data_IF_495608842231
#
_entry.id   IF_495608842231
#
_cell.length_a   1.000
_cell.length_b   1.000
_cell.length_c   1.000
_cell.angle_alpha   90.00
_cell.angle_beta   90.00
_cell.angle_gamma   90.00
#
_symmetry.space_group_name_H-M   'P 1'
#
loop_
_entity.id
_entity.type
_entity.pdbx_description
1 polymer ?
#
# COMPACT_ATOMS: atom_id res chain seq x y z
N UNK A 1 -50.15 -34.32 -54.44
CA UNK A 1 -49.58 -33.84 -54.95
C UNK A 1 -48.42 -32.95 -54.42
N UNK A 2 -47.24 -33.69 -55.23
CA UNK A 2 -46.59 -33.59 -56.14
C UNK A 2 -45.27 -32.71 -55.40
N UNK A 3 -43.88 -32.70 -55.16
CA UNK A 3 -43.35 -34.29 -55.74
C UNK A 3 -41.99 -33.14 -55.24
N UNK A 4 -41.04 -33.47 -55.59
CA UNK A 4 -39.38 -33.52 -56.28
C UNK A 4 -38.41 -33.95 -55.11
N UNK A 5 -38.04 -34.83 -55.00
CA UNK A 5 -36.25 -35.00 -54.07
C UNK A 5 -35.48 -34.70 -54.86
N UNK A 6 -34.23 -33.83 -55.00
CA UNK A 6 -33.06 -33.65 -55.16
C UNK A 6 -31.94 -34.36 -54.24
N UNK A 7 -31.57 -34.98 -54.79
CA UNK A 7 -30.24 -35.82 -54.29
C UNK A 7 -29.26 -35.13 -54.29
N UNK A 8 -28.37 -34.76 -53.23
CA UNK A 8 -26.60 -34.26 -53.37
C UNK A 8 -25.76 -35.19 -52.91
N UNK A 9 -24.96 -35.68 -53.63
CA UNK A 9 -24.42 -37.06 -53.48
C UNK A 9 -23.13 -36.57 -51.97
N UNK A 10 -22.94 -37.49 -51.28
CA UNK A 10 -21.81 -38.04 -50.66
C UNK A 10 -20.63 -37.41 -51.46
N UNK A 11 -19.79 -36.68 -50.47
CA UNK A 11 -17.74 -37.06 -50.70
C UNK A 11 -17.36 -37.34 -49.53
N UNK A 12 -17.07 -38.51 -50.13
CA UNK A 12 -16.05 -38.77 -48.62
C UNK A 12 -14.92 -37.64 -47.99
N UNK A 13 -15.32 -36.82 -46.37
CA UNK A 13 -14.04 -36.55 -45.97
C UNK A 13 -13.52 -37.58 -45.08
N UNK A 14 -12.37 -38.28 -45.36
CA UNK A 14 -11.22 -38.85 -44.37
C UNK A 14 -11.31 -38.04 -43.48
N UNK A 15 -11.65 -38.95 -41.97
CA UNK A 15 -11.37 -38.05 -40.78
C UNK A 15 -9.87 -38.24 -40.34
N UNK A 16 -9.03 -37.34 -40.44
CA UNK A 16 -7.88 -38.07 -39.98
C UNK A 16 -7.95 -37.12 -38.46
N UNK A 17 -7.93 -38.20 -37.72
CA UNK A 17 -7.89 -38.05 -36.06
C UNK A 17 -6.34 -37.37 -36.03
N UNK A 18 -6.21 -36.12 -35.93
CA UNK A 18 -5.30 -35.13 -34.89
C UNK A 18 -5.63 -35.35 -33.25
N UNK A 19 -4.84 -36.44 -32.76
CA UNK A 19 -4.81 -36.67 -32.04
C UNK A 19 -3.58 -35.37 -30.69
N UNK A 20 -4.80 -34.68 -30.53
CA UNK A 20 -4.10 -33.46 -29.59
C UNK A 20 -4.17 -33.84 -28.42
N UNK A 21 -2.28 -34.06 -28.25
CA UNK A 21 -1.78 -34.24 -27.17
C UNK A 21 -1.81 -32.84 -25.72
N UNK A 22 -3.22 -32.76 -25.47
CA UNK A 22 -2.88 -31.37 -24.14
C UNK A 22 -2.12 -31.80 -23.56
N UNK A 23 -0.69 -31.27 -24.06
CA UNK A 23 0.58 -30.96 -22.91
C UNK A 23 -0.18 -29.84 -21.85
N UNK A 24 -0.54 -30.65 -20.73
CA UNK A 24 -0.64 -30.18 -19.19
C UNK A 24 0.76 -29.09 -19.10
N UNK A 25 0.60 -27.59 -18.84
CA UNK A 25 1.53 -26.95 -19.05
C UNK A 25 1.67 -27.15 -17.46
N UNK A 26 3.03 -27.71 -17.17
CA UNK A 26 3.47 -28.33 -15.82
C UNK A 26 4.30 -26.46 -16.00
N UNK A 27 3.66 -25.52 -14.82
CA UNK A 27 4.16 -24.43 -14.21
C UNK A 27 5.81 -24.87 -13.90
N UNK A 28 6.90 -24.01 -15.04
CA UNK A 28 7.87 -24.11 -14.27
C UNK A 28 7.91 -23.78 -12.68
N UNK A 29 9.11 -24.45 -12.03
CA UNK A 29 9.10 -24.02 -10.48
C UNK A 29 9.72 -22.20 -10.82
N UNK A 30 9.20 -21.27 -10.29
CA UNK A 30 9.46 -20.53 -10.27
C UNK A 30 11.47 -20.60 -9.54
N UNK A 31 12.29 -20.34 -10.24
CA UNK A 31 13.58 -20.22 -10.25
C UNK A 31 14.31 -19.04 -9.74
N UNK A 32 13.94 -18.60 -8.31
CA UNK A 32 15.11 -17.61 -8.72
C UNK A 32 15.95 -16.95 -9.31
N UNK A 33 16.42 -16.07 -10.35
CA UNK A 33 17.20 -15.72 -11.22
C UNK A 33 18.33 -14.76 -10.42
N UNK A 34 19.30 -15.53 -9.95
CA UNK A 34 20.28 -14.97 -9.51
C UNK A 34 19.98 -13.56 -9.91
N UNK A 35 20.22 -12.26 -9.47
CA UNK A 35 20.67 -10.88 -10.15
C UNK A 35 22.31 -10.71 -10.87
N UNK A 36 22.35 -11.02 -11.88
CA UNK A 36 23.83 -10.95 -13.08
C UNK A 36 24.59 -9.44 -12.55
N UNK A 37 23.99 -8.18 -11.73
CA UNK A 37 23.99 -6.98 -11.02
C UNK A 37 24.69 -6.88 -10.21
N UNK A 38 25.23 -6.91 -9.38
CA UNK A 38 25.53 -6.40 -7.98
C UNK A 38 24.23 -5.24 -7.52
N UNK A 39 23.58 -5.13 -6.57
CA UNK A 39 22.59 -4.48 -6.29
C UNK A 39 23.30 -3.52 -5.66
N UNK A 40 23.10 -1.95 -5.82
CA UNK A 40 24.19 -1.23 -5.41
C UNK A 40 22.86 -1.34 -3.92
N UNK A 41 24.23 -1.31 -2.80
CA UNK A 41 23.94 -1.75 -1.72
C UNK A 41 22.44 -0.56 -1.03
N UNK A 42 21.76 -1.31 -0.53
CA UNK A 42 20.17 -0.27 -0.26
C UNK A 42 20.31 0.37 0.55
N UNK A 43 21.93 0.80 1.50
CA UNK A 43 22.10 1.68 2.46
C UNK A 43 21.92 3.36 1.95
N UNK A 44 22.53 3.05 0.54
CA UNK A 44 22.22 4.47 0.17
C UNK A 44 21.61 5.07 -0.53
N UNK A 45 19.64 4.81 -0.28
CA UNK A 45 18.60 4.76 -0.27
C UNK A 45 17.96 5.81 0.72
N UNK A 46 18.40 5.63 2.49
CA UNK A 46 18.17 6.65 3.44
C UNK A 46 18.89 6.80 4.25
N UNK A 47 19.19 7.54 5.32
CA UNK A 47 19.90 7.47 6.52
C UNK A 47 19.10 6.93 7.63
N UNK A 48 19.11 6.00 8.12
CA UNK A 48 18.04 5.48 9.16
C UNK A 48 17.90 6.75 10.30
N UNK A 49 19.04 7.18 10.36
CA UNK A 49 19.26 8.21 11.41
C UNK A 49 18.43 9.16 11.24
N UNK A 50 17.52 9.72 10.37
CA UNK A 50 16.61 10.61 10.13
C UNK A 50 15.29 10.18 10.28
N UNK A 51 14.70 8.96 10.68
CA UNK A 51 13.61 8.44 11.06
C UNK A 51 13.58 8.63 12.39
N UNK A 52 11.91 9.06 12.57
CA UNK A 52 11.67 8.81 13.93
C UNK A 52 11.96 7.86 14.50
N UNK A 53 12.13 7.48 16.28
CA UNK A 53 11.86 6.30 16.27
C UNK A 53 10.01 5.81 16.47
N UNK A 54 9.98 4.63 16.28
CA UNK A 54 9.27 3.61 16.58
C UNK A 54 8.47 4.04 18.08
N UNK A 55 7.22 4.40 18.43
CA UNK A 55 6.29 4.02 19.87
C UNK A 55 6.88 2.93 20.06
N UNK A 56 7.34 2.87 21.48
CA UNK A 56 7.48 1.11 22.01
C UNK A 56 5.78 0.83 22.22
N UNK A 57 5.48 -0.60 21.94
CA UNK A 57 3.98 -1.45 22.61
C UNK A 57 3.92 -0.47 23.66
N UNK A 58 2.71 -0.65 23.81
CA UNK A 58 2.12 -0.20 25.48
C UNK A 58 2.39 -2.26 25.63
N UNK A 59 2.52 -1.80 27.07
CA UNK A 59 3.11 -2.96 28.38
C UNK A 59 2.80 -1.98 29.64
N UNK A 60 1.63 -3.02 30.42
CA UNK A 60 0.91 -4.29 29.98
C UNK A 60 -0.09 -3.71 28.47
N UNK A 61 -0.69 -4.28 27.63
CA UNK A 61 -2.03 -4.70 26.78
C UNK A 61 -3.01 -5.06 27.32
N UNK A 62 -3.66 -3.74 27.51
CA UNK A 62 -5.16 -4.30 27.74
C UNK A 62 -5.80 -4.58 26.50
N UNK A 63 -6.71 -5.95 26.76
CA UNK A 63 -7.27 -6.49 25.54
C UNK A 63 -8.13 -5.85 24.90
N UNK A 64 -9.29 -5.12 25.66
CA UNK A 64 -10.32 -4.20 25.26
C UNK A 64 -9.95 -3.15 24.47
N UNK A 65 -8.87 -2.46 24.93
CA UNK A 65 -8.52 -1.64 24.20
C UNK A 65 -7.50 -1.63 22.73
N UNK A 66 -7.25 -3.26 22.76
CA UNK A 66 -6.25 -4.01 22.21
C UNK A 66 -7.24 -3.88 21.09
N UNK A 67 -8.80 -4.95 21.55
CA UNK A 67 -10.01 -4.97 20.00
C UNK A 67 -10.26 -3.83 19.74
N UNK A 68 -10.64 -2.66 20.13
CA UNK A 68 -11.41 -1.24 19.94
C UNK A 68 -10.26 -1.01 18.46
N UNK A 69 -8.52 -0.74 19.12
CA UNK A 69 -8.02 -0.66 17.92
C UNK A 69 -7.51 -1.22 16.90
N UNK A 70 -7.81 -2.65 17.30
CA UNK A 70 -7.42 -3.87 16.05
C UNK A 70 -8.92 -3.57 15.58
N UNK A 71 -9.96 -3.93 15.58
CA UNK A 71 -11.08 -3.46 14.90
C UNK A 71 -11.17 -1.80 13.89
N UNK A 72 -10.22 -0.90 14.68
CA UNK A 72 -10.38 0.20 13.89
C UNK A 72 -9.40 0.33 12.76
N UNK A 73 -8.17 -0.31 12.91
CA UNK A 73 -7.35 -1.00 11.76
C UNK A 73 -7.76 -1.52 10.52
N UNK A 74 -8.67 -2.65 10.98
CA UNK A 74 -8.79 -3.31 9.91
C UNK A 74 -10.44 -3.16 9.25
N UNK A 75 -10.96 -1.38 9.34
CA UNK A 75 -12.49 -1.60 9.18
C UNK A 75 -13.52 -2.31 10.02
N UNK A 76 -13.25 -2.91 10.84
CA UNK A 76 -14.21 -3.55 11.37
C UNK A 76 -15.40 -3.24 12.46
N UNK A 77 -16.36 -3.84 12.56
CA UNK A 77 -17.46 -3.51 13.89
C UNK A 77 -16.45 -4.01 14.88
N UNK A 78 -16.41 -3.40 16.04
CA UNK A 78 -15.65 -4.18 17.15
C UNK A 78 -16.26 -5.26 17.76
N UNK A 79 -17.69 -5.65 17.68
CA UNK A 79 -18.29 -6.72 17.90
C UNK A 79 -18.30 -7.92 17.29
N UNK A 80 -17.61 -7.85 15.98
CA UNK A 80 -17.68 -9.15 15.09
C UNK A 80 -16.54 -9.68 15.27
N UNK A 81 -17.16 -11.58 14.96
CA UNK A 81 -16.28 -12.53 15.28
C UNK A 81 -14.72 -12.12 14.33
N UNK A 82 -15.09 -11.05 13.25
CA UNK A 82 -13.39 -11.40 13.17
C UNK A 82 -13.12 -9.98 13.81
N UNK A 83 -13.05 -9.36 14.66
CA UNK A 83 -12.36 -8.17 15.90
C UNK A 83 -12.08 -9.03 17.33
N UNK A 84 -12.92 -10.11 17.39
CA UNK A 84 -12.40 -11.07 18.14
C UNK A 84 -10.99 -11.92 18.06
N UNK A 85 -10.22 -12.23 16.82
CA UNK A 85 -9.39 -12.57 16.43
C UNK A 85 -8.01 -12.08 17.16
N UNK A 86 -8.66 -10.95 17.73
CA UNK A 86 -7.43 -9.83 18.30
C UNK A 86 -7.10 -10.70 20.17
N UNK A 87 -8.13 -11.04 20.32
CA UNK A 87 -7.97 -11.67 21.24
C UNK A 87 -6.88 -13.03 21.20
N UNK A 88 -7.15 -14.07 20.12
CA UNK A 88 -5.77 -15.01 19.81
C UNK A 88 -5.00 -14.24 19.67
N UNK A 89 -5.04 -13.01 18.88
CA UNK A 89 -3.37 -12.28 18.22
C UNK A 89 -2.77 -12.22 19.30
N UNK A 90 -3.02 -11.84 20.72
CA UNK A 90 -2.86 -11.82 22.02
C UNK A 90 -2.12 -12.42 22.72
N UNK A 91 -2.88 -13.45 22.04
CA UNK A 91 -2.06 -14.80 22.97
C UNK A 91 -0.99 -15.37 22.00
N UNK A 92 -1.08 -15.39 20.50
CA UNK A 92 0.19 -15.74 19.82
C UNK A 92 1.36 -15.04 20.11
N UNK A 93 0.99 -13.53 20.02
CA UNK A 93 2.02 -12.98 20.32
C UNK A 93 2.86 -13.13 21.63
N UNK A 94 2.27 -13.28 22.71
CA UNK A 94 2.61 -13.85 24.30
C UNK A 94 3.75 -14.86 23.60
N UNK A 95 3.30 -16.14 23.42
CA UNK A 95 3.76 -17.50 23.22
C UNK A 95 4.82 -17.10 22.33
N UNK A 96 4.90 -16.23 21.16
CA UNK A 96 5.80 -15.79 20.71
C UNK A 96 7.37 -14.87 20.98
N UNK A 97 7.12 -13.92 21.84
CA UNK A 97 7.30 -12.96 22.58
C UNK A 97 7.44 -12.11 21.67
N UNK A 98 6.28 -11.77 20.84
CA UNK A 98 6.47 -11.01 19.72
C UNK A 98 5.04 -9.41 20.06
N UNK A 99 5.48 -8.77 19.51
CA UNK A 99 4.57 -7.27 19.20
C UNK A 99 3.55 -7.56 18.41
N UNK A 100 2.31 -7.60 19.16
CA UNK A 100 0.91 -7.41 19.01
C UNK A 100 0.72 -6.21 17.98
N UNK A 101 1.15 -5.33 18.17
CA UNK A 101 0.79 -4.13 16.99
C UNK A 101 1.35 -4.17 15.57
N UNK A 102 2.79 -4.88 15.54
CA UNK A 102 3.44 -5.46 14.86
C UNK A 102 2.53 -6.69 13.80
N UNK A 103 2.16 -7.62 14.96
CA UNK A 103 1.40 -8.82 14.07
C UNK A 103 -0.16 -7.73 13.23
N UNK A 104 -0.61 -7.02 14.37
CA UNK A 104 -1.88 -6.46 13.50
C UNK A 104 -1.77 -5.55 12.27
N UNK A 105 -0.81 -4.81 12.22
CA UNK A 105 -0.20 -4.22 11.38
C UNK A 105 0.07 -4.94 10.17
N UNK A 106 0.88 -6.13 10.01
CA UNK A 106 0.90 -7.19 9.15
C UNK A 106 -0.17 -7.76 8.55
N UNK A 107 -1.13 -8.49 9.39
CA UNK A 107 -2.61 -8.62 9.33
C UNK A 107 -2.57 -7.99 7.99
N UNK A 108 -2.91 -6.44 9.00
CA UNK A 108 -3.71 -5.22 7.68
C UNK A 108 -3.17 -4.98 6.31
N UNK A 109 -1.72 -4.81 6.46
CA UNK A 109 -0.88 -4.84 5.54
C UNK A 109 -1.52 -6.03 4.08
N UNK A 110 -1.25 -7.70 4.94
CA UNK A 110 -0.70 -8.13 3.71
C UNK A 110 -2.61 -9.08 3.48
N UNK A 111 -3.22 -8.97 3.76
CA UNK A 111 -4.74 -9.53 4.16
C UNK A 111 -5.94 -8.27 4.15
N UNK A 112 -5.82 -7.11 4.71
CA UNK A 112 -7.03 -6.47 5.04
C UNK A 112 -7.53 -6.99 6.58
N UNK A 113 -6.93 -7.87 7.14
CA UNK A 113 -7.18 -8.63 8.55
C UNK A 113 -8.35 -9.58 8.04
N UNK A 114 -8.37 -10.63 6.80
CA UNK A 114 -9.36 -11.31 6.55
C UNK A 114 -8.29 -12.68 6.57
N UNK A 115 -9.01 -13.29 7.75
CA UNK A 115 -8.45 -15.21 7.83
C UNK A 115 -8.72 -16.06 6.60
N UNK A 116 -9.41 -15.91 5.69
CA UNK A 116 -10.03 -16.37 5.19
C UNK A 116 -8.94 -16.49 3.61
N UNK A 117 -8.27 -15.62 3.80
CA UNK A 117 -7.41 -14.65 2.37
C UNK A 117 -6.71 -15.95 1.91
N UNK A 118 -6.75 -15.85 0.97
CA UNK A 118 -6.13 -16.77 -0.57
C UNK A 118 -6.13 -16.42 -1.77
N UNK A 119 -4.48 -16.01 -1.69
CA UNK A 119 -4.15 -15.32 -3.12
C UNK A 119 -2.93 -15.00 -3.80
N UNK A 120 -2.85 -15.64 -5.15
CA UNK A 120 -1.47 -15.65 -5.45
C UNK A 120 -0.21 -16.64 -4.83
N UNK A 121 -0.86 -17.51 -4.09
CA UNK A 121 -0.30 -18.55 -3.28
C UNK A 121 -0.13 -18.12 -2.06
N UNK A 122 -0.28 -17.32 -1.52
CA UNK A 122 -0.24 -16.82 0.01
C UNK A 122 -1.66 -17.02 0.58
N UNK A 123 -1.87 -17.69 1.80
CA UNK A 123 -3.12 -17.81 2.51
C UNK A 123 -3.02 -17.43 3.93
N UNK A 124 -4.14 -17.34 4.43
CA UNK A 124 -4.45 -16.91 6.00
C UNK A 124 -4.38 -15.85 6.43
N UNK A 125 -4.53 -15.28 7.49
CA UNK A 125 -5.18 -13.55 7.99
C UNK A 125 -3.21 -13.05 7.89
N UNK A 126 -2.33 -13.74 7.36
CA UNK A 126 -0.94 -12.84 7.10
C UNK A 126 -0.41 -12.94 5.83
N UNK A 127 -1.33 -14.02 5.30
CA UNK A 127 -1.11 -14.05 3.38
C UNK A 127 0.74 -14.40 3.24
N UNK A 128 0.83 -15.72 4.26
CA UNK A 128 1.93 -16.66 4.21
C UNK A 128 1.77 -17.24 3.04
N UNK A 129 3.21 -17.54 2.58
CA UNK A 129 3.48 -18.33 1.35
C UNK A 129 4.00 -19.41 2.32
N UNK A 130 3.38 -20.77 1.81
CA UNK A 130 4.27 -22.10 2.60
C UNK A 130 5.34 -22.27 2.69
N UNK A 131 6.41 -21.96 0.70
CA UNK A 131 7.42 -22.12 0.43
C UNK A 131 8.11 -20.94 1.82
N UNK A 132 8.04 -19.87 2.24
CA UNK A 132 8.79 -19.06 2.94
C UNK A 132 9.52 -19.96 4.20
N UNK A 133 8.85 -20.60 4.51
CA UNK A 133 9.63 -21.75 6.21
C UNK A 133 11.05 -22.37 5.28
N UNK A 134 11.05 -22.59 3.29
CA UNK A 134 11.70 -23.22 3.05
C UNK A 134 13.44 -22.35 2.40
N UNK A 135 13.57 -21.40 3.77
CA UNK A 135 14.97 -21.07 3.13
C UNK A 135 15.90 -21.95 4.25
N UNK A 136 16.83 -22.78 3.14
CA UNK A 136 17.86 -23.38 3.82
C UNK A 136 18.68 -22.98 4.86
N UNK A 137 19.21 -22.01 5.25
CA UNK A 137 19.83 -20.77 6.23
C UNK A 137 19.14 -20.25 7.13
N UNK A 138 16.84 -20.44 7.78
CA UNK A 138 16.84 -20.09 7.95
C UNK A 138 17.02 -20.51 9.34
N UNK A 139 16.84 -20.12 10.43
CA UNK A 139 16.79 -20.74 11.92
C UNK A 139 15.34 -21.75 12.12
N UNK A 140 15.44 -23.36 12.20
CA UNK A 140 14.10 -23.63 12.33
C UNK A 140 12.84 -23.31 12.71
N UNK A 141 11.78 -22.86 12.02
CA UNK A 141 10.53 -22.55 12.97
C UNK A 141 10.22 -23.31 13.99
N UNK A 142 9.49 -22.73 14.82
CA UNK A 142 9.36 -23.45 15.99
C UNK A 142 7.90 -24.31 15.63
N UNK A 143 7.50 -24.12 14.56
CA UNK A 143 6.22 -24.89 13.66
C UNK A 143 7.10 -25.70 13.24
N UNK A 144 6.81 -27.10 13.13
CA UNK A 144 6.45 -28.48 12.69
C UNK A 144 6.34 -27.99 11.14
N UNK A 145 7.36 -28.23 10.76
CA UNK A 145 7.46 -28.15 9.14
C UNK A 145 6.47 -28.94 8.14
N UNK A 146 6.02 -30.28 8.48
CA UNK A 146 4.45 -31.03 7.95
C UNK A 146 3.49 -30.37 8.23
N UNK A 147 3.10 -29.57 9.28
CA UNK A 147 1.43 -28.53 9.14
C UNK A 147 1.42 -27.64 8.39
N UNK A 148 2.51 -26.74 8.27
CA UNK A 148 2.66 -25.84 7.27
C UNK A 148 1.80 -25.83 5.78
N UNK A 149 0.73 -26.71 5.90
CA UNK A 149 0.04 -26.36 4.43
C UNK A 149 -0.83 -24.86 3.75
N UNK A 150 -1.19 -25.11 2.78
CA UNK A 150 -2.37 -23.51 2.75
C UNK A 150 -3.94 -24.21 3.05
N UNK A 151 -3.86 -25.16 3.29
CA UNK A 151 -5.02 -25.84 4.49
C UNK A 151 -4.94 -25.55 5.81
N UNK A 152 -3.89 -25.79 6.40
CA UNK A 152 -3.53 -25.11 7.40
C UNK A 152 -3.36 -23.66 7.72
N UNK A 153 -2.89 -22.83 6.98
CA UNK A 153 -2.88 -21.43 7.09
C UNK A 153 -4.17 -20.84 7.14
N UNK A 154 -5.30 -21.80 6.43
CA UNK A 154 -6.94 -21.53 6.26
C UNK A 154 -7.68 -21.68 7.90
N UNK A 155 -6.93 -22.04 8.57
CA UNK A 155 -6.96 -22.25 10.66
C UNK A 155 -6.28 -21.07 10.72
N UNK A 156 -7.59 -20.03 11.94
CA UNK A 156 -7.24 -18.82 12.29
C UNK A 156 -6.27 -19.25 13.81
N UNK A 157 -6.22 -20.10 13.88
CA UNK A 157 -5.06 -20.79 14.89
C UNK A 157 -4.04 -20.81 14.53
N UNK A 158 -4.03 -21.63 14.11
CA UNK A 158 -2.27 -21.82 13.01
C UNK A 158 -1.97 -20.55 12.27
N UNK A 159 -2.76 -19.81 11.63
CA UNK A 159 -2.19 -18.89 11.00
C UNK A 159 -1.69 -17.76 11.78
N UNK A 160 -2.31 -17.60 13.24
CA UNK A 160 -1.32 -16.75 14.12
C UNK A 160 -0.25 -17.32 14.83
N UNK A 161 -0.25 -18.47 15.19
CA UNK A 161 0.80 -19.09 15.14
C UNK A 161 1.74 -19.09 14.40
N UNK A 162 1.83 -19.25 13.44
CA UNK A 162 2.72 -19.13 12.03
C UNK A 162 3.41 -17.86 11.73
N UNK A 163 2.14 -16.62 11.81
CA UNK A 163 2.85 -15.77 11.85
C UNK A 163 3.52 -14.85 12.59
N UNK A 164 3.17 -15.09 13.82
CA UNK A 164 4.05 -14.70 15.27
C UNK A 164 5.42 -15.83 15.46
N UNK A 165 5.70 -16.84 14.85
CA UNK A 165 6.88 -17.56 15.10
C UNK A 165 7.57 -16.59 13.69
N UNK A 166 7.40 -16.29 12.51
CA UNK A 166 7.52 -16.25 11.35
C UNK A 166 8.26 -14.59 11.62
N UNK A 167 7.10 -14.00 12.43
CA UNK A 167 7.84 -12.55 12.47
C UNK A 167 9.35 -12.39 13.41
N UNK A 168 9.30 -13.14 14.26
CA UNK A 168 10.14 -13.44 15.44
C UNK A 168 11.50 -14.07 14.63
N UNK A 169 11.43 -14.90 13.78
CA UNK A 169 12.53 -15.76 12.60
C UNK A 169 13.11 -14.41 11.91
N UNK A 170 11.99 -13.78 11.37
CA UNK A 170 12.87 -12.40 10.41
C UNK A 170 13.35 -11.32 11.51
N UNK A 171 12.75 -11.15 12.47
CA UNK A 171 13.46 -10.15 13.42
C UNK A 171 15.29 -10.79 14.38
N UNK A 172 15.14 -11.94 14.34
CA UNK A 172 16.47 -12.30 14.47
C UNK A 172 17.05 -12.59 13.47
N UNK A 173 16.72 -12.59 12.24
CA UNK A 173 17.50 -12.56 10.62
C UNK A 173 17.82 -11.23 10.58
N UNK A 174 17.26 -10.32 10.70
CA UNK A 174 17.28 -9.09 10.11
C UNK A 174 18.77 -8.40 10.75
N UNK A 175 18.61 -8.87 12.51
CA UNK A 175 19.28 -8.38 13.47
C UNK A 175 20.90 -8.87 13.23
N UNK A 176 21.04 -10.38 12.63
CA UNK A 176 22.40 -10.89 11.92
C UNK A 176 22.83 -10.13 10.64
N UNK A 177 21.37 -10.21 10.01
CA UNK A 177 22.02 -9.20 8.41
C UNK A 177 22.81 -7.45 8.75
N UNK A 178 21.78 -7.29 10.00
CA UNK A 178 22.56 -5.63 10.21
C UNK A 178 24.23 -5.89 10.73
N UNK A 179 24.56 -6.94 11.85
CA UNK A 179 25.55 -7.13 12.76
C UNK A 179 26.42 -7.44 11.51
N UNK A 180 26.34 -8.43 10.31
CA UNK A 180 27.09 -8.68 9.29
C UNK A 180 27.25 -7.76 8.18
N UNK A 181 26.80 -6.54 8.20
CA UNK A 181 27.24 -5.88 6.84
C UNK A 181 27.18 -4.66 7.00
N UNK A 182 27.19 -4.04 8.30
CA UNK A 182 27.04 -3.22 8.63
C UNK A 182 25.96 -1.85 8.11
N UNK A 183 24.91 -2.46 8.53
CA UNK A 183 23.74 -1.89 8.75
C UNK A 183 22.95 -1.83 7.48
N UNK A 184 21.25 -2.41 7.96
CA UNK A 184 20.28 -2.16 6.89
C UNK A 184 20.00 -1.26 6.44
N UNK A 185 19.64 -1.48 5.25
CA UNK A 185 18.16 -0.56 4.66
C UNK A 185 17.14 -0.23 5.12
N UNK A 186 16.76 -1.59 5.98
CA UNK A 186 15.66 -1.37 6.72
C UNK A 186 15.46 -1.75 8.67
N UNK A 187 14.71 -0.88 9.24
CA UNK A 187 14.95 -1.04 10.31
C UNK A 187 14.64 -1.93 11.41
N UNK A 188 13.81 -2.93 10.93
CA UNK A 188 13.12 -3.89 11.41
C UNK A 188 13.05 -5.19 10.60
N UNK A 189 12.76 -6.07 11.23
CA UNK A 189 12.35 -7.41 10.35
C UNK A 189 10.95 -7.63 9.75
N UNK A 190 10.16 -6.67 9.71
CA UNK A 190 8.88 -6.41 8.95
C UNK A 190 9.18 -6.50 7.15
N UNK A 191 10.27 -6.36 6.96
CA UNK A 191 10.16 -6.04 5.74
C UNK A 191 10.67 -7.38 5.12
N UNK A 192 11.56 -8.61 5.49
CA UNK A 192 11.74 -9.65 5.44
C UNK A 192 10.41 -10.61 5.51
N UNK A 193 9.23 -10.41 6.09
CA UNK A 193 8.30 -11.07 6.64
C UNK A 193 7.21 -11.04 5.52
N UNK A 194 7.78 -9.84 4.47
CA UNK A 194 7.17 -9.64 2.91
C UNK A 194 7.77 -10.35 2.21
N UNK A 195 8.82 -10.15 1.89
CA UNK A 195 9.88 -10.62 0.85
C UNK A 195 10.92 -11.69 1.01
N UNK A 196 11.00 -12.44 2.55
CA UNK A 196 12.15 -12.92 2.13
C UNK A 196 13.45 -12.15 2.38
N UNK A 197 14.43 -12.72 2.31
CA UNK A 197 15.66 -12.24 2.32
C UNK A 197 15.90 -11.49 0.70
N UNK A 198 15.44 -11.32 0.51
CA UNK A 198 15.58 -10.22 -0.84
C UNK A 198 14.73 -8.47 -0.44
N UNK A 199 15.07 -8.21 0.68
CA UNK A 199 14.56 -6.84 0.47
C UNK A 199 14.34 -5.82 -0.45
N UNK A 200 13.57 -5.11 -1.16
CA UNK A 200 13.85 -4.35 -2.52
C UNK A 200 13.37 -2.99 -2.16
N UNK A 201 12.53 -2.50 -1.34
CA UNK A 201 12.14 -1.21 -0.99
C UNK A 201 11.63 -1.14 0.41
N UNK A 202 12.12 -0.02 1.00
CA UNK A 202 11.82 0.19 2.61
C UNK A 202 10.33 0.55 2.73
N UNK A 203 9.50 0.69 0.88
CA UNK A 203 8.44 1.50 1.31
C UNK A 203 7.32 0.60 1.91
N UNK A 204 7.33 -0.70 2.30
CA UNK A 204 6.48 -1.78 2.36
C UNK A 204 6.50 -1.72 4.03
N UNK A 205 8.08 -1.62 4.33
CA UNK A 205 8.24 -1.49 6.19
C UNK A 205 7.51 -0.56 6.44
N UNK A 206 7.43 0.53 5.73
CA UNK A 206 7.44 2.19 6.30
C UNK A 206 5.38 1.92 6.24
N UNK A 207 5.02 1.90 5.22
CA UNK A 207 3.36 0.99 5.59
C UNK A 207 3.02 0.09 6.69
N UNK A 208 3.79 -0.56 7.08
CA UNK A 208 3.35 -1.66 7.51
C UNK A 208 3.83 -0.85 9.42
N UNK A 209 4.70 -0.05 9.71
CA UNK A 209 5.01 0.68 10.62
C UNK A 209 4.14 1.79 10.99
N UNK A 210 3.65 2.49 9.91
CA UNK A 210 2.91 3.43 9.86
C UNK A 210 1.22 2.58 10.10
N UNK A 211 0.56 1.30 9.87
CA UNK A 211 -0.15 0.83 10.02
C UNK A 211 -0.16 0.49 11.93
N UNK A 212 0.87 -0.47 12.49
CA UNK A 212 1.46 -0.09 13.73
C UNK A 212 0.99 0.96 14.52
N UNK A 213 1.74 2.55 14.09
CA UNK A 213 1.59 3.48 14.65
C UNK A 213 0.27 3.92 14.86
N UNK A 214 -0.69 3.66 13.83
CA UNK A 214 -2.43 4.25 13.54
C UNK A 214 -2.65 2.89 14.79
N UNK A 215 -2.55 2.22 14.83
CA UNK A 215 -2.91 0.93 15.91
C UNK A 215 -2.71 1.59 17.80
N UNK A 216 -1.84 1.79 17.82
CA UNK A 216 -0.91 2.16 19.24
C UNK A 216 -1.49 3.75 19.16
N UNK A 217 -1.58 4.75 18.51
CA UNK A 217 -2.41 6.10 18.42
C UNK A 217 -3.70 5.68 19.16
N UNK A 218 -4.60 4.65 18.23
CA UNK A 218 -6.10 4.73 18.56
C UNK A 218 -6.09 3.61 20.00
N UNK A 219 -5.19 2.84 20.24
CA UNK A 219 -5.04 2.22 21.52
C UNK A 219 -5.04 3.08 22.54
N UNK A 220 -3.75 3.94 22.97
CA UNK A 220 -3.82 5.13 23.53
C UNK A 220 -4.49 6.45 23.70
N UNK A 221 -5.80 6.76 22.84
CA UNK A 221 -6.36 7.63 22.78
C UNK A 221 -5.74 9.00 22.56
N UNK A 222 -4.60 9.05 21.48
CA UNK A 222 -4.03 9.86 21.37
C UNK A 222 -4.51 10.59 20.37
N UNK A 223 -4.27 12.03 21.16
CA UNK A 223 -5.07 13.18 20.19
C UNK A 223 -4.51 13.61 18.57
N UNK A 224 -5.31 13.72 17.57
CA UNK A 224 -4.47 14.26 16.57
C UNK A 224 -3.92 15.57 16.68
N UNK A 225 -2.72 15.32 16.12
CA UNK A 225 -1.56 16.21 15.63
C UNK A 225 -2.18 17.45 15.22
N UNK A 226 -2.46 18.37 15.68
CA UNK A 226 -2.72 20.30 15.21
C UNK A 226 -0.98 20.82 15.16
N UNK A 227 -1.44 22.09 13.81
CA UNK A 227 -0.51 22.43 13.68
C UNK A 227 -1.26 23.77 13.00
N UNK A 228 -0.74 24.87 13.51
CA UNK A 228 -0.82 26.27 12.91
C UNK A 228 0.27 26.20 11.40
N UNK A 229 -0.86 26.33 10.21
CA UNK A 229 0.57 26.37 9.18
C UNK A 229 0.64 27.27 8.74
N UNK A 230 1.79 28.16 7.76
CA UNK A 230 2.35 29.47 7.29
C UNK A 230 1.54 30.04 6.29
N UNK A 231 0.32 29.15 5.93
CA UNK A 231 -0.66 29.80 4.93
C UNK A 231 -1.87 30.29 5.82
N UNK A 232 -1.55 30.60 7.01
CA UNK A 232 -2.63 31.33 8.04
C UNK A 232 -4.06 30.04 8.36
N UNK A 233 -3.86 28.86 8.40
CA UNK A 233 -4.57 27.91 8.96
C UNK A 233 -4.75 26.89 9.46
N UNK A 234 -4.93 26.31 10.82
CA UNK A 234 -4.68 25.12 11.25
C UNK A 234 -4.79 24.02 10.56
N UNK A 235 -4.21 23.27 10.50
CA UNK A 235 -4.22 22.19 10.03
C UNK A 235 -3.58 20.36 10.40
N UNK A 236 -4.29 19.50 10.14
CA UNK A 236 -4.37 18.19 10.81
C UNK A 236 -3.67 17.61 9.51
N UNK A 237 -2.84 16.20 9.92
CA UNK A 237 -2.49 15.40 8.95
C UNK A 237 -3.83 14.58 7.77
N UNK A 238 -3.75 14.95 6.36
CA UNK A 238 -4.41 14.38 5.49
C UNK A 238 -4.46 12.78 5.91
N UNK A 239 -3.34 12.05 6.04
CA UNK A 239 -3.77 10.39 6.62
C UNK A 239 -2.91 10.23 8.32
N UNK A 240 -3.88 9.10 8.59
CA UNK A 240 -3.61 9.03 10.54
C UNK A 240 -2.17 8.85 9.81
N UNK A 241 -1.71 8.40 11.65
CA UNK A 241 -0.61 8.22 11.92
C UNK A 241 0.75 9.16 11.66
N UNK A 242 0.68 10.37 11.63
CA UNK A 242 1.71 10.63 11.20
C UNK A 242 3.28 10.22 12.13
N UNK A 243 4.57 10.89 11.51
CA UNK A 243 4.78 11.56 10.60
C UNK A 243 4.52 10.37 9.63
N UNK A 244 4.18 10.74 8.03
CA UNK A 244 4.08 10.59 6.98
C UNK A 244 5.09 10.16 6.15
N UNK A 245 5.37 9.10 5.27
CA UNK A 245 6.79 9.31 4.44
C UNK A 245 6.11 10.08 3.18
N UNK A 246 7.04 11.25 2.62
CA UNK A 246 6.70 11.42 1.02
C UNK A 246 8.04 10.68 0.42
N UNK A 247 7.19 9.98 -0.63
CA UNK A 247 8.07 9.30 -1.63
C UNK A 247 8.53 10.44 -2.62
N UNK A 248 7.65 11.69 -3.18
CA UNK A 248 7.89 12.72 -3.70
C UNK A 248 7.56 14.26 -3.75
N UNK A 249 8.39 14.78 -3.46
CA UNK A 249 8.35 16.54 -3.30
C UNK A 249 7.83 17.46 -5.02
N UNK A 250 7.34 18.77 -4.46
CA UNK A 250 7.16 19.79 -5.61
C UNK A 250 8.63 19.34 -6.01
N UNK A 251 8.71 19.87 -8.04
CA UNK A 251 9.84 20.52 -8.41
C UNK A 251 10.69 19.06 -8.87
N UNK A 252 9.87 17.48 -8.42
CA UNK A 252 10.58 16.38 -9.22
C UNK A 252 10.32 16.15 -10.57
N UNK A 253 10.91 15.83 -11.34
CA UNK A 253 10.76 16.05 -12.56
C UNK A 253 9.80 14.49 -12.89
N UNK A 254 8.71 14.70 -13.85
CA UNK A 254 7.24 13.73 -14.33
C UNK A 254 7.93 13.84 -15.70
N UNK A 255 7.76 12.19 -16.30
CA UNK A 255 7.71 12.17 -17.98
C UNK A 255 9.09 12.85 -18.78
N UNK A 256 9.87 12.40 -17.52
CA UNK A 256 11.38 12.80 -18.25
C UNK A 256 11.75 14.06 -18.45
N UNK A 257 11.32 14.57 -17.39
CA UNK A 257 11.31 15.94 -17.18
C UNK A 257 10.37 16.85 -18.31
N UNK A 258 9.32 16.59 -18.80
CA UNK A 258 8.42 17.28 -19.70
C UNK A 258 8.07 18.02 -18.38
N UNK A 259 7.60 18.22 -17.58
CA UNK A 259 6.52 18.60 -16.53
C UNK A 259 7.17 18.07 -14.93
N UNK A 260 6.96 19.11 -14.43
CA UNK A 260 7.57 19.28 -12.57
C UNK A 260 6.17 18.95 -12.22
N UNK A 261 6.63 18.17 -10.80
CA UNK A 261 5.29 17.34 -10.17
C UNK A 261 5.13 18.69 -8.68
N UNK A 262 3.65 18.96 -8.73
CA UNK A 262 3.07 19.87 -8.80
C UNK A 262 3.00 19.56 -6.84
N UNK A 263 2.78 18.45 -6.26
CA UNK A 263 2.64 18.34 -4.78
C UNK A 263 3.38 17.54 -4.14
N UNK A 264 2.37 16.73 -3.14
CA UNK A 264 3.69 15.95 -2.52
C UNK A 264 3.01 14.84 -2.48
N UNK A 265 4.03 13.98 -3.30
CA UNK A 265 3.32 12.31 -2.95
C UNK A 265 3.56 11.70 -1.51
N UNK A 266 2.51 11.14 -0.74
CA UNK A 266 2.80 10.94 0.61
C UNK A 266 1.90 9.29 0.66
N UNK A 267 3.38 8.62 0.73
CA UNK A 267 3.34 6.96 0.63
C UNK A 267 1.97 6.23 1.28
N UNK A 268 0.92 5.65 1.20
CA UNK A 268 -0.17 5.57 1.98
C UNK A 268 -0.30 3.67 0.83
N UNK A 269 -1.22 3.06 2.05
CA UNK A 269 -1.78 1.39 1.42
C UNK A 269 -3.32 2.19 0.68
N UNK A 270 -3.27 0.95 -0.63
CA UNK A 270 -4.53 1.14 -0.89
C UNK A 270 -5.63 0.73 -0.45
N UNK A 271 -6.64 2.31 -0.64
CA UNK A 271 -8.10 1.71 0.39
C UNK A 271 -7.99 2.80 1.59
N UNK A 272 -6.26 3.17 2.27
CA UNK A 272 -6.46 3.81 3.35
C UNK A 272 -7.32 5.64 3.19
N UNK A 273 -8.22 5.62 4.36
CA UNK A 273 -8.88 6.52 4.64
C UNK A 273 -8.00 8.24 4.73
N UNK A 274 -8.44 9.13 3.50
CA UNK A 274 -7.83 9.86 3.30
C UNK A 274 -8.97 11.52 4.28
N UNK A 275 -8.56 12.31 4.84
CA UNK A 275 -9.32 13.48 5.82
C UNK A 275 -8.61 14.60 5.16
N UNK A 276 -9.88 15.66 5.47
CA UNK A 276 -9.64 16.44 5.26
C UNK A 276 -8.51 17.41 6.12
N UNK A 277 -7.82 18.17 5.55
CA UNK A 277 -6.57 18.71 6.64
C UNK A 277 -7.15 19.78 7.46
N UNK A 278 -8.43 20.87 7.34
CA UNK A 278 -8.46 21.88 7.87
C UNK A 278 -10.17 21.80 7.61
N UNK A 279 -10.93 22.68 8.45
CA UNK A 279 -12.21 23.12 7.90
C UNK A 279 -12.31 23.41 6.65
N UNK A 280 -13.46 23.64 5.90
CA UNK A 280 -13.86 24.13 4.21
C UNK A 280 -14.71 23.81 3.43
N UNK A 281 -15.03 23.97 2.51
CA UNK A 281 -15.78 23.70 1.33
C UNK A 281 -15.52 23.36 0.52
N UNK A 282 -15.82 22.36 -0.02
CA UNK A 282 -15.65 21.17 -0.68
C UNK A 282 -16.02 22.14 -2.57
N UNK A 283 -14.76 22.72 -2.89
CA UNK A 283 -15.07 23.08 -4.20
C UNK A 283 -15.14 22.54 -5.67
N UNK A 284 -14.78 21.35 -5.70
CA UNK A 284 -14.21 20.08 -6.58
C UNK A 284 -14.81 18.97 -6.00
N UNK A 285 -15.40 18.11 -6.47
CA UNK A 285 -14.99 16.54 -6.22
C UNK A 285 -15.57 15.56 -7.46
N UNK A 286 -14.36 14.61 -8.12
CA UNK A 286 -14.86 14.37 -9.46
C UNK A 286 -13.32 13.55 -10.10
N UNK A 287 -13.45 13.41 -11.42
CA UNK A 287 -12.18 12.94 -12.10
C UNK A 287 -11.00 14.27 -13.22
N UNK A 288 -10.56 13.53 -13.01
CA UNK A 288 -9.34 14.32 -14.46
C UNK A 288 -9.65 13.59 -15.76
N UNK A 289 -10.39 14.16 -16.54
CA UNK A 289 -10.13 13.56 -17.60
C UNK A 289 -8.90 14.11 -18.70
N UNK A 290 -8.90 13.44 -20.28
CA UNK A 290 -7.86 14.10 -20.92
C UNK A 290 -8.60 15.68 -21.62
N UNK A 291 -7.12 15.79 -22.14
CA UNK A 291 -7.34 17.05 -22.08
C UNK A 291 -7.14 18.31 -21.74
N UNK A 292 -7.24 17.77 -20.00
CA UNK A 292 -6.90 18.47 -19.08
C UNK A 292 -8.73 18.79 -18.57
N UNK A 293 -9.25 18.32 -19.13
CA UNK A 293 -10.90 18.52 -18.18
C UNK A 293 -11.34 17.94 -17.49
N UNK A 294 -12.16 18.51 -16.65
CA UNK A 294 -12.37 18.04 -15.17
C UNK A 294 -13.79 17.72 -15.57
N UNK A 295 -14.40 16.79 -14.84
CA UNK A 295 -15.87 16.59 -14.98
C UNK A 295 -16.14 16.07 -13.18
N UNK A 296 -17.36 16.05 -12.90
CA UNK A 296 -17.38 16.65 -11.50
C UNK A 296 -19.02 17.13 -11.90
N UNK A 297 -20.17 17.41 -10.48
CA UNK A 297 -20.02 15.77 -9.80
C UNK A 297 -20.24 14.73 -10.27
N UNK A 298 -19.82 13.80 -10.28
CA UNK A 298 -20.06 12.03 -10.01
C UNK A 298 -20.63 11.55 -9.20
N UNK A 299 -21.69 10.73 -8.83
CA UNK A 299 -22.31 9.84 -8.26
C UNK A 299 -21.23 9.10 -8.02
N UNK A 300 -21.30 8.38 -6.79
CA UNK A 300 -19.87 7.41 -6.06
C UNK A 300 -20.16 6.49 -6.51
N UNK A 301 -21.57 5.69 -7.59
CA UNK A 301 -21.48 4.30 -7.62
C UNK A 301 -21.23 4.49 -9.17
N UNK A 302 -20.76 5.53 -10.17
CA UNK A 302 -20.52 5.71 -11.27
C UNK A 302 -18.83 5.90 -11.60
N UNK A 303 -18.43 6.27 -10.06
CA UNK A 303 -16.85 6.19 -10.21
C UNK A 303 -16.11 5.10 -10.47
N UNK A 304 -16.96 3.83 -9.87
CA UNK A 304 -16.15 2.45 -10.16
C UNK A 304 -16.42 2.11 -11.82
N UNK A 305 -17.40 3.19 -12.87
CA UNK A 305 -16.99 2.73 -14.03
C UNK A 305 -16.50 2.91 -14.55
N UNK A 306 -15.84 4.37 -14.35
CA UNK A 306 -14.39 5.08 -15.07
C UNK A 306 -13.20 3.91 -15.55
N UNK A 307 -12.78 3.61 -16.29
CA UNK A 307 -11.88 3.10 -16.14
C UNK A 307 -10.51 4.02 -16.78
N UNK A 308 -9.30 3.22 -15.74
CA UNK A 308 -8.47 4.07 -15.64
C UNK A 308 -7.78 4.85 -17.03
N UNK A 309 -7.99 3.94 -17.99
CA UNK A 309 -7.66 4.36 -19.09
C UNK A 309 -7.94 5.44 -19.44
N UNK A 310 -9.15 5.81 -19.12
CA UNK A 310 -10.50 7.14 -19.40
C UNK A 310 -9.68 8.42 -18.81
N UNK A 311 -8.69 8.25 -17.83
CA UNK A 311 -8.55 9.22 -16.24
C UNK A 311 -7.03 10.08 -16.88
N UNK A 312 -7.14 11.09 -17.01
CA UNK A 312 -6.01 11.96 -17.00
C UNK A 312 -5.01 11.62 -15.23
N UNK A 313 -4.15 12.29 -15.72
CA UNK A 313 -2.53 12.33 -14.62
C UNK A 313 -3.23 12.73 -13.22
N UNK A 314 -4.76 13.55 -12.88
CA UNK A 314 -4.80 13.73 -11.99
C UNK A 314 -5.80 12.58 -11.24
N UNK A 315 -6.42 11.99 -11.68
CA UNK A 315 -7.60 10.65 -11.44
C UNK A 315 -8.81 10.76 -11.16
N UNK A 316 -9.33 9.88 -9.76
CA UNK A 316 -9.94 10.52 -9.27
C UNK A 316 -9.64 11.74 -7.89
N UNK A 317 -10.13 12.68 -7.82
CA UNK A 317 -9.65 13.96 -7.14
C UNK A 317 -10.34 14.92 -6.65
N UNK A 318 -10.67 15.32 -5.33
CA UNK A 318 -11.62 16.36 -4.29
C UNK A 318 -10.73 17.69 -4.67
N UNK A 319 -10.87 19.11 -4.01
CA UNK A 319 -10.17 20.17 -3.90
C UNK A 319 -11.29 20.58 -2.85
N UNK A 320 -10.18 20.87 -1.33
CA UNK A 320 -11.42 21.94 -0.45
C UNK A 320 -10.86 23.63 -0.39
N UNK A 321 -11.71 24.06 -0.56
CA UNK A 321 -10.88 25.50 0.38
C UNK A 321 -11.46 25.60 1.41
N UNK A 322 -10.45 26.02 2.09
CA UNK A 322 -10.13 26.83 3.70
C UNK A 322 -10.44 27.91 3.85
N UNK A 323 -10.34 28.70 2.78
CA UNK A 323 -10.37 30.35 2.86
C UNK A 323 -10.36 31.03 1.67
N UNK A 324 -11.36 31.44 1.32
CA UNK A 324 -11.42 32.60 0.37
C UNK A 324 -11.10 33.11 -0.18
N UNK A 325 -11.33 34.19 -1.17
CA UNK A 325 -10.59 35.50 -1.43
C UNK A 325 -10.84 36.31 -0.31
N UNK A 326 -9.34 37.31 0.06
CA UNK A 326 -8.34 37.48 -0.92
C UNK A 326 -7.16 36.44 -0.61
N UNK A 327 -7.41 35.90 0.61
CA UNK A 327 -6.35 34.77 1.21
C UNK A 327 -6.64 33.30 0.55
N UNK A 328 -6.96 33.30 -0.30
CA UNK A 328 -7.59 31.73 -1.12
C UNK A 328 -6.31 30.89 -0.73
N UNK A 329 -7.26 29.60 0.18
CA UNK A 329 -6.50 28.73 0.48
C UNK A 329 -7.38 27.44 -0.20
N UNK A 330 -6.74 26.48 -0.51
CA UNK A 330 -7.16 25.49 -1.42
C UNK A 330 -5.96 23.91 -1.10
N UNK A 331 -6.86 23.09 -1.33
CA UNK A 331 -6.07 22.00 -0.84
C UNK A 331 -6.70 20.53 -1.74
N UNK A 332 -5.93 19.83 -2.67
CA UNK A 332 -6.54 19.01 -3.28
C UNK A 332 -5.82 17.76 -3.20
N UNK A 333 -6.72 16.56 -3.05
CA UNK A 333 -6.50 15.30 -2.83
C UNK A 333 -6.44 14.21 -3.81
N UNK A 334 -5.31 13.77 -4.77
CA UNK A 334 -4.98 12.82 -6.19
C UNK A 334 -5.33 11.97 -5.97
N UNK A 335 -5.53 10.70 -7.28
CA UNK A 335 -5.03 9.61 -7.03
C UNK A 335 -5.68 8.84 -6.28
N UNK A 336 -7.79 9.14 -5.88
CA UNK A 336 -8.32 8.65 -4.49
C UNK A 336 -8.54 7.31 -5.89
N UNK A 337 -9.45 6.26 -4.68
CA UNK A 337 -9.98 5.13 -5.17
C UNK A 337 -11.67 5.49 -5.30
N UNK A 338 -11.72 6.61 -4.25
CA UNK A 338 -13.43 6.73 -4.37
C UNK A 338 -13.29 8.06 -3.71
N UNK A 339 -14.24 9.19 -3.30
CA UNK A 339 -14.71 10.24 -2.14
C UNK A 339 -16.00 9.65 -2.23
N UNK A 340 -16.30 10.70 -0.48
CA UNK A 340 -17.77 10.36 0.13
C UNK A 340 -18.12 11.31 0.01
N UNK A 341 -17.63 12.67 -0.18
CA UNK A 341 -18.35 14.17 -0.12
C UNK A 341 -18.59 14.60 -1.45
N UNK A 342 -19.49 15.55 -1.37
CA UNK A 342 -19.77 16.31 -2.60
C UNK A 342 -19.65 17.57 -2.52
N UNK A 343 -19.77 18.19 -4.13
CA UNK A 343 -19.46 19.76 -3.94
C UNK A 343 -20.38 20.18 -3.28
N UNK A 344 -20.16 21.88 -2.30
CA UNK A 344 -20.59 22.71 -1.90
C UNK A 344 -20.56 21.64 -0.48
N UNK A 345 -19.90 20.61 -0.14
CA UNK A 345 -20.41 19.79 1.48
C UNK A 345 -19.63 20.93 2.10
N UNK A 346 -19.69 21.30 3.95
CA UNK A 346 -18.97 21.89 4.58
C UNK A 346 -18.30 20.11 5.17
N UNK A 347 -16.49 20.50 5.43
CA UNK A 347 -16.39 19.86 5.79
C UNK A 347 -15.45 20.08 7.33
N UNK A 348 -15.11 19.14 8.36
CA UNK A 348 -14.68 19.45 9.24
C UNK A 348 -12.67 18.77 8.95
N UNK A 349 -11.99 19.69 9.90
CA UNK A 349 -11.01 19.03 10.22
C UNK A 349 -10.81 17.67 10.51
N UNK A 350 -9.67 16.77 9.91
CA UNK A 350 -9.90 15.37 10.18
C UNK A 350 -10.62 14.72 9.89
N UNK A 351 -11.93 15.11 8.94
CA UNK A 351 -13.42 14.36 8.58
C UNK A 351 -12.66 13.49 7.36
N UNK A 352 -13.35 12.98 7.36
CA UNK A 352 -13.41 11.70 6.17
C UNK A 352 -13.97 11.91 4.74
N UNK A 353 -12.96 12.06 3.73
CA UNK A 353 -13.15 12.59 2.13
C UNK A 353 -13.14 12.09 0.74
N UNK A 354 -12.22 10.94 1.70
CA UNK A 354 -12.34 9.83 0.64
C UNK A 354 -11.10 8.39 1.13
N UNK A 355 -10.89 7.54 -0.47
CA UNK A 355 -10.04 6.49 0.13
C UNK A 355 -8.65 6.55 -0.84
N UNK A 356 -7.72 6.44 -0.75
CA UNK A 356 -6.26 6.46 -1.13
C UNK A 356 -6.38 5.51 -2.64
N UNK A 357 -6.12 5.72 -3.85
CA UNK A 357 -6.15 5.15 -4.47
C UNK A 357 -4.60 4.90 -5.93
N UNK A 358 -5.06 4.56 -6.89
CA UNK A 358 -4.02 4.40 -7.73
C UNK A 358 -4.51 5.47 -9.30
N UNK A 359 -5.29 5.86 -8.81
CA UNK A 359 -6.29 6.43 -10.64
C UNK A 359 -5.51 7.59 -11.24
N UNK A 360 -5.55 7.55 -12.18
CA UNK A 360 -4.71 8.19 -13.55
C UNK A 360 -3.10 7.87 -13.30
N UNK A 361 -2.70 7.13 -12.45
CA UNK A 361 -0.96 6.55 -12.83
C UNK A 361 -1.02 5.32 -13.19
N UNK A 362 -0.09 4.99 -14.01
CA UNK A 362 0.22 4.08 -14.55
C UNK A 362 1.31 2.66 -13.98
N UNK A 363 2.70 3.34 -13.09
CA UNK A 363 3.54 2.79 -12.27
C UNK A 363 3.50 3.07 -11.25
N UNK A 364 3.41 4.01 -10.51
CA UNK A 364 3.73 3.99 -8.95
C UNK A 364 2.84 3.26 -8.34
N UNK A 365 2.92 3.04 -7.01
CA UNK A 365 2.10 2.53 -5.83
C UNK A 365 1.52 3.03 -5.70
N UNK A 366 0.23 2.54 -4.69
CA UNK A 366 -0.97 3.54 -3.95
C UNK A 366 -0.15 4.76 -3.39
N UNK A 367 -1.08 5.69 -3.31
CA UNK A 367 -0.37 7.08 -2.53
C UNK A 367 -1.50 8.32 -2.47
N UNK A 368 -0.91 9.11 -1.74
CA UNK A 368 -1.98 10.20 -1.60
C UNK A 368 -1.44 11.46 -2.22
N UNK A 369 -1.94 11.91 -3.24
CA UNK A 369 -0.96 13.03 -4.17
C UNK A 369 -1.76 13.99 -3.88
N UNK A 370 -0.66 15.47 -2.63
CA UNK A 370 -1.45 16.33 -2.19
C UNK A 370 -0.81 17.47 -2.46
N UNK A 371 -2.38 18.47 -2.99
CA UNK A 371 -1.21 20.06 -3.63
C UNK A 371 -1.96 21.63 -2.04
N UNK A 372 -1.19 22.36 -2.12
CA UNK A 372 -1.50 23.27 -1.92
C UNK A 372 -1.45 24.34 -2.54
N UNK A 373 -2.40 25.37 -2.43
CA UNK A 373 -2.71 26.22 -3.04
C UNK A 373 -3.14 27.59 -2.42
N UNK A 374 -2.01 28.90 -2.67
CA UNK A 374 -2.59 30.18 -2.01
C UNK A 374 -2.48 31.32 -3.54
N UNK A 375 -3.70 31.54 -3.44
CA UNK A 375 -4.45 31.78 -4.31
C UNK A 375 -4.15 31.25 -5.87
N UNK A 376 -3.46 31.86 -6.80
CA UNK A 376 -3.32 30.84 -7.73
C UNK A 376 -2.03 30.60 -7.93
N UNK A 377 -1.02 30.49 -6.92
CA UNK A 377 0.32 30.11 -6.44
C UNK A 377 0.11 28.48 -5.65
N UNK A 378 1.04 27.52 -6.39
CA UNK A 378 1.12 25.98 -5.65
C UNK A 378 2.37 26.59 -4.84
N UNK A 379 2.00 25.77 -3.44
CA UNK A 379 3.27 26.55 -2.65
C UNK A 379 3.72 24.95 -1.96
N UNK A 380 4.30 24.68 -1.01
CA UNK A 380 5.22 23.13 -0.80
C UNK A 380 4.53 22.80 0.31
N UNK A 381 3.88 21.75 0.00
CA UNK A 381 2.97 20.87 0.71
C UNK A 381 4.01 20.20 2.32
N UNK A 382 4.68 20.31 1.89
CA UNK A 382 5.83 19.92 3.39
C UNK A 382 5.84 21.19 4.27
N UNK A 383 6.18 22.51 3.97
CA UNK A 383 5.71 23.81 5.07
C UNK A 383 4.37 23.97 5.59
N UNK A 384 3.35 23.35 4.88
CA UNK A 384 2.03 23.53 5.04
C UNK A 384 2.27 21.89 6.55
N UNK A 385 2.34 20.79 6.02
CA UNK A 385 2.07 19.99 7.00
C UNK A 385 3.07 19.68 7.66
N UNK A 386 4.55 20.40 7.91
CA UNK A 386 5.62 20.37 8.88
C UNK A 386 6.15 19.11 9.13
N UNK A 387 5.82 18.81 10.72
CA UNK A 387 6.45 17.91 11.39
C UNK A 387 5.61 16.17 11.26
N UNK A 388 4.29 16.38 10.27
CA UNK A 388 3.68 15.33 10.15
C UNK A 388 4.06 14.81 8.77
N UNK A 389 4.69 15.18 7.72
CA UNK A 389 5.51 14.35 6.74
C UNK A 389 7.03 14.46 7.23
N UNK A 390 7.38 13.31 6.85
CA UNK A 390 9.29 12.88 6.67
C UNK A 390 9.31 13.76 4.55
N UNK A 391 10.34 14.30 4.18
CA UNK A 391 10.17 14.90 3.46
C UNK A 391 11.01 13.82 2.33
N UNK A 392 10.80 13.54 1.06
CA UNK A 392 11.59 12.89 0.09
C UNK A 392 12.90 13.33 0.34
N UNK A 393 13.94 12.35 0.69
CA UNK A 393 15.36 12.68 0.28
C UNK A 393 15.18 12.72 -0.97
N UNK A 394 16.70 13.76 -1.67
CA UNK A 394 17.25 13.85 -3.06
C UNK A 394 17.04 12.53 -3.78
N UNK A 395 17.49 11.20 -2.71
CA UNK A 395 18.37 10.20 -3.69
C UNK A 395 16.70 9.29 -3.85
N UNK A 396 15.98 9.72 -3.22
CA UNK A 396 14.47 8.90 -3.45
C UNK A 396 13.57 9.58 -4.86
N UNK A 397 13.50 10.72 -4.60
CA UNK A 397 13.26 11.38 -6.57
C UNK A 397 13.78 10.80 -7.45
N UNK A 398 15.37 10.33 -7.67
CA UNK A 398 16.35 9.92 -8.40
C UNK A 398 15.90 8.95 -9.28
N UNK A 399 14.99 7.60 -8.00
CA UNK A 399 14.68 6.03 -8.49
C UNK A 399 13.53 5.76 -9.27
N UNK A 400 12.56 6.93 -9.01
CA UNK A 400 11.12 6.73 -9.82
C UNK A 400 11.23 8.01 -10.62
N UNK A 401 12.25 8.79 -11.61
CA UNK A 401 12.16 9.06 -12.60
C UNK A 401 12.00 8.06 -14.22
N UNK A 402 10.88 8.42 -14.48
CA UNK A 402 10.51 7.41 -15.83
C UNK A 402 11.40 7.58 -16.84
N UNK A 403 12.61 8.16 -16.77
CA UNK A 403 13.62 8.00 -17.81
C UNK A 403 14.55 7.10 -17.05
N UNK A 404 14.65 7.02 -16.16
CA UNK A 404 15.55 5.42 -15.09
C UNK A 404 14.42 4.55 -14.87
N UNK A 405 13.52 4.44 -14.93
CA UNK A 405 12.37 3.47 -15.22
C UNK A 405 12.38 2.69 -16.70
N UNK A 406 12.53 3.58 -18.19
CA UNK A 406 12.85 3.32 -19.50
C UNK A 406 13.88 2.94 -19.58
N UNK A 407 14.77 3.34 -18.77
CA UNK A 407 16.49 3.27 -19.57
C UNK A 407 16.73 1.37 -18.88
N UNK A 408 16.21 1.32 -17.79
CA UNK A 408 16.29 -0.40 -17.31
C UNK A 408 15.30 -1.27 -17.58
N UNK A 409 13.89 -1.02 -18.39
CA UNK A 409 13.11 -1.66 -19.07
C UNK A 409 14.15 -1.86 -20.56
N UNK A 410 14.25 -0.92 -20.81
CA UNK A 410 15.67 -1.20 -22.02
C UNK A 410 16.43 -1.88 -22.37
N UNK A 411 17.52 -1.95 -21.14
CA UNK A 411 18.41 -2.62 -20.65
C UNK A 411 17.89 -4.78 -20.61
N UNK A 412 16.28 -4.51 -19.27
CA UNK A 412 16.29 -6.27 -19.38
C UNK A 412 15.61 -6.12 -20.90
N UNK A 413 15.11 -5.57 -21.71
CA UNK A 413 14.40 -5.90 -23.05
C UNK A 413 16.06 -6.33 -23.81
N UNK A 414 17.30 -5.78 -23.62
CA UNK A 414 18.32 -6.12 -24.44
C UNK A 414 18.82 -7.38 -24.13
N UNK A 415 18.75 -7.93 -22.86
CA UNK A 415 19.12 -8.96 -22.49
C UNK A 415 18.86 -10.09 -22.30
N UNK A 416 17.21 -9.91 -23.02
CA UNK A 416 16.49 -11.36 -23.38
C UNK A 416 16.43 -11.43 -24.74
N UNK A 417 16.85 -10.71 -25.34
CA UNK A 417 17.19 -10.94 -26.76
C UNK A 417 18.71 -11.48 -27.26
N UNK A 418 19.24 -11.29 -26.51
CA UNK A 418 20.80 -12.14 -26.12
C UNK A 418 20.97 -14.00 -25.76
#
# INVERSE_FOLDING_TARGET
MGGILRRAKCAFCTVVLLASTTGVAVARPWTPRAPSVEPKPAHQLRNPATWPAEPPAPSPVDAGKFQAAYAHLCGLDATSARADLSADLLKAADAADSDPFTLAALAYFNTKCDPQFHKDGRYGLFGIEPSMYRVPEAPEPPVDRGQLTSRALMDPATSLAAGAALLEMWNARHKELDDSFGGSAHRTGVAHFVWGDEVRSSGQEDLILTARRRMIAVYNDTPEITREAPIGVTVVSPLEAPPRVATSGPGDDRDGGARKHRGLDIAASLGEPVRSVADGTVIFAGVSAPGHLRKGPIPPDQIARWAHRRLAVGGIYLCIEHKPEPDRVVTCYMHLASYVVAEQDQVKAGQLIGYVGRTGVKISPPHLHFEVRVGEHIVNPVRTLGQMVIPPSATLTHQYSVKAHRARMRKLRAQQTT
#
